data_IF_788275465429
#
_entry.id   IF_788275465429
#
_cell.length_a   1.000
_cell.length_b   1.000
_cell.length_c   1.000
_cell.angle_alpha   90.00
_cell.angle_beta   90.00
_cell.angle_gamma   90.00
#
_symmetry.space_group_name_H-M   'P 1'
#
loop_
_entity.id
_entity.type
_entity.pdbx_description
1 polymer ?
#
# COMPACT_ATOMS: atom_id res chain seq x y z
N UNK A 1 -12.21 17.32 9.95
CA UNK A 1 -10.93 16.18 9.45
C UNK A 1 -11.71 15.00 8.96
N UNK A 2 -11.30 14.67 7.24
CA UNK A 2 -11.86 13.48 7.25
C UNK A 2 -10.89 12.61 6.91
N UNK A 3 -11.22 11.54 7.95
CA UNK A 3 -10.03 10.35 7.44
C UNK A 3 -9.94 10.05 6.05
N UNK A 4 -8.99 10.14 5.62
CA UNK A 4 -8.71 9.39 3.90
C UNK A 4 -9.03 7.75 3.84
N UNK A 5 -10.52 7.56 3.25
CA UNK A 5 -10.12 6.28 3.05
C UNK A 5 -9.78 5.76 1.63
N UNK A 6 -9.26 4.64 1.56
CA UNK A 6 -8.50 4.25 0.25
C UNK A 6 -7.30 3.18 0.34
N UNK A 7 -6.62 2.57 -0.65
CA UNK A 7 -5.55 1.69 -0.90
C UNK A 7 -4.36 2.93 -0.61
N UNK A 8 -3.46 2.63 0.29
CA UNK A 8 -1.90 3.21 -0.10
C UNK A 8 -1.00 2.27 0.24
N UNK A 9 0.55 2.82 -0.28
CA UNK A 9 1.89 2.22 0.37
C UNK A 9 2.36 2.94 1.07
N UNK A 10 3.28 1.90 2.14
CA UNK A 10 4.31 2.87 3.00
C UNK A 10 5.30 2.46 2.64
N UNK A 11 6.89 3.03 2.74
CA UNK A 11 8.06 2.22 2.72
C UNK A 11 9.15 3.33 3.27
N UNK A 12 10.63 2.71 3.60
CA UNK A 12 11.55 2.97 4.23
C UNK A 12 11.68 4.37 3.46
N UNK A 13 12.15 5.54 3.89
CA UNK A 13 12.52 6.52 3.14
C UNK A 13 13.64 6.99 3.54
N UNK A 14 14.14 6.20 3.62
CA UNK A 14 16.07 6.52 3.90
C UNK A 14 16.86 5.98 2.96
N UNK A 15 17.73 6.14 2.34
CA UNK A 15 18.39 5.58 1.07
C UNK A 15 17.47 4.90 -0.05
N UNK A 16 18.06 3.69 -0.52
CA UNK A 16 17.66 2.93 -1.50
C UNK A 16 17.04 1.96 -0.61
N UNK A 17 16.38 2.17 0.86
CA UNK A 17 15.66 0.54 1.47
C UNK A 17 14.61 0.42 1.24
N UNK A 18 13.38 1.09 0.49
CA UNK A 18 12.69 0.63 -0.49
C UNK A 18 12.62 -0.49 -1.99
N UNK A 19 13.86 0.01 -2.22
CA UNK A 19 14.50 -0.74 -3.46
C UNK A 19 14.69 -2.41 -2.92
N UNK A 20 15.16 -2.20 -1.78
CA UNK A 20 15.58 -3.26 -0.84
C UNK A 20 14.62 -4.35 -0.43
N UNK A 21 13.41 -4.24 -0.57
CA UNK A 21 12.37 -4.97 -0.67
C UNK A 21 11.22 -3.70 1.45
N UNK A 22 11.76 -2.87 1.42
CA UNK A 22 11.36 -2.13 2.68
C UNK A 22 10.14 -1.05 2.37
N UNK A 23 9.32 -2.08 1.78
CA UNK A 23 7.57 -1.31 1.26
C UNK A 23 6.17 -2.38 1.84
N UNK A 24 5.19 -1.61 2.02
CA UNK A 24 4.02 -2.38 1.82
C UNK A 24 3.24 -1.71 1.70
N UNK A 25 1.62 -2.27 1.59
CA UNK A 25 0.27 -1.92 1.67
C UNK A 25 -0.17 -1.30 3.07
N UNK A 26 -0.68 -0.26 2.26
CA UNK A 26 -1.73 0.85 3.65
C UNK A 26 -3.31 0.47 3.09
N UNK A 27 -3.87 -0.32 3.80
CA UNK A 27 -5.36 0.14 3.77
C UNK A 27 -6.22 0.83 4.29
N UNK A 28 -7.05 2.04 4.16
CA UNK A 28 -7.70 2.34 5.84
C UNK A 28 -9.53 2.45 4.85
N UNK A 29 -9.85 1.41 5.29
CA UNK A 29 -11.00 0.87 5.69
C UNK A 29 -12.01 2.02 5.37
N UNK A 30 -13.13 2.44 5.11
CA UNK A 30 -14.53 3.47 5.29
C UNK A 30 -14.93 2.43 6.98
N UNK A 31 -15.13 3.80 7.67
CA UNK A 31 -16.25 3.51 8.63
C UNK A 31 -17.54 2.91 8.30
N UNK A 32 -18.24 1.42 9.25
CA UNK A 32 -19.23 0.81 9.01
C UNK A 32 -20.33 2.33 8.53
N UNK A 33 -20.72 3.26 9.12
CA UNK A 33 -21.57 4.27 9.11
C UNK A 33 -21.70 4.92 8.14
N UNK A 34 -20.49 4.74 7.17
CA UNK A 34 -20.51 5.67 5.96
C UNK A 34 -21.08 4.90 4.50
N UNK A 35 -22.25 5.18 4.04
CA UNK A 35 -22.76 3.84 2.98
C UNK A 35 -22.20 3.81 1.88
N UNK A 36 -21.39 2.85 1.03
CA UNK A 36 -21.02 2.56 0.43
C UNK A 36 -22.18 3.19 -1.51
N UNK A 37 -21.41 3.67 -2.50
CA UNK A 37 -21.97 3.86 -3.34
C UNK A 37 -22.28 2.86 -4.58
N UNK A 38 -22.04 1.51 -3.84
CA UNK A 38 -21.96 0.36 -4.67
C UNK A 38 -22.35 -0.79 -4.30
N UNK A 39 -22.33 -1.55 -4.63
CA UNK A 39 -22.91 -3.13 -3.64
C UNK A 39 -21.46 -3.75 -3.24
N UNK A 40 -21.36 -4.47 -2.19
CA UNK A 40 -20.42 -4.75 -1.43
C UNK A 40 -19.46 -5.88 -2.11
N UNK A 41 -18.13 -5.90 -2.00
CA UNK A 41 -17.67 -6.94 -2.99
C UNK A 41 -17.29 -8.16 -1.98
N UNK A 42 -16.93 -8.87 -2.92
CA UNK A 42 -17.57 -10.38 -2.49
C UNK A 42 -15.75 -10.54 -1.64
N UNK A 43 -14.98 -9.78 -1.90
CA UNK A 43 -13.84 -9.93 -1.08
C UNK A 43 -12.96 -8.79 -1.62
N UNK A 44 -11.52 -8.44 -0.73
CA UNK A 44 -10.84 -7.47 -1.15
C UNK A 44 -9.50 -8.42 -1.09
N UNK A 45 -8.64 -7.30 -1.95
CA UNK A 45 -7.41 -7.93 -2.88
C UNK A 45 -6.47 -6.59 -2.67
N UNK A 46 -5.47 -6.88 -1.97
CA UNK A 46 -3.97 -5.76 -2.24
C UNK A 46 -2.83 -6.44 -3.01
N UNK A 47 -2.72 -5.86 -4.43
CA UNK A 47 -1.36 -6.05 -4.81
C UNK A 47 -0.24 -4.99 -5.18
N UNK A 48 0.81 -5.45 -4.75
CA UNK A 48 2.00 -4.20 -4.90
C UNK A 48 2.78 -4.89 -5.87
N UNK A 49 3.10 -3.95 -6.51
CA UNK A 49 4.29 -4.10 -8.34
C UNK A 49 5.22 -2.92 -7.88
N UNK A 50 6.42 -3.68 -8.01
CA UNK A 50 7.84 -3.40 -7.64
C UNK A 50 8.58 -4.29 -8.68
N UNK A 51 10.03 -3.69 -8.71
CA UNK A 51 11.02 -3.93 -9.65
C UNK A 51 12.16 -4.12 -8.67
N UNK A 52 12.77 -5.31 -9.00
CA UNK A 52 14.12 -5.75 -8.37
C UNK A 52 15.35 -5.80 -9.08
N UNK A 53 16.49 -5.76 -8.21
CA UNK A 53 17.89 -5.70 -9.03
C UNK A 53 18.47 -6.51 -8.38
N UNK A 54 19.31 -6.86 -9.48
CA UNK A 54 20.44 -7.62 -9.40
C UNK A 54 21.65 -7.46 -8.54
N UNK A 55 22.10 -6.21 -8.27
CA UNK A 55 23.39 -5.59 -7.34
C UNK A 55 22.91 -5.03 -6.04
N UNK A 56 23.71 -5.21 -5.06
CA UNK A 56 23.60 -4.02 -4.12
C UNK A 56 24.06 -3.20 -4.02
N UNK A 57 24.17 -1.93 -2.67
CA UNK A 57 25.15 -1.03 -3.00
C UNK A 57 26.43 -0.71 -2.44
N UNK A 58 27.09 -2.03 -2.52
CA UNK A 58 28.09 -2.58 -2.34
C UNK A 58 29.36 -2.93 -3.57
N UNK A 59 28.35 -3.24 -4.62
CA UNK A 59 28.81 -3.76 -5.71
C UNK A 59 29.13 -2.73 -7.45
#
# INVERSE_FOLDING_TARGET
MKDQIGTYTYFLSTQLHKAAGGFGALNIIRRDVIPLPYPEPSGNFTMLVTDWWNTDHKV
#
